data_IF_082612079764
#
_entry.id   IF_082612079764
#
_cell.length_a   1.000
_cell.length_b   1.000
_cell.length_c   1.000
_cell.angle_alpha   90.00
_cell.angle_beta   90.00
_cell.angle_gamma   90.00
#
_symmetry.space_group_name_H-M   'P 1'
#
loop_
_entity.id
_entity.type
_entity.pdbx_description
1 polymer ?
#
# COMPACT_ATOMS: atom_id res chain seq x y z
N UNK A 1 30.92 -0.14 8.95
CA UNK A 1 30.48 1.00 9.06
C UNK A 1 29.58 0.89 9.87
N UNK A 2 29.26 2.32 10.88
CA UNK A 2 27.68 2.63 11.60
C UNK A 2 27.65 3.56 11.56
N UNK A 3 26.78 4.52 11.29
CA UNK A 3 26.45 5.77 11.47
C UNK A 3 25.34 6.08 12.05
N UNK A 4 25.03 7.00 13.37
CA UNK A 4 23.94 7.34 14.59
C UNK A 4 22.86 8.00 13.65
N UNK A 5 21.77 8.08 13.92
CA UNK A 5 20.88 8.66 13.79
C UNK A 5 21.53 10.47 14.04
N UNK A 6 21.17 11.55 13.16
CA UNK A 6 22.00 12.60 13.80
C UNK A 6 23.54 13.11 12.68
N UNK A 7 23.81 12.09 12.49
CA UNK A 7 25.32 11.91 11.44
C UNK A 7 24.97 12.55 9.80
N UNK A 8 25.59 13.68 10.16
CA UNK A 8 25.81 14.27 8.77
C UNK A 8 26.72 13.63 7.87
N UNK A 9 26.32 13.31 6.83
CA UNK A 9 27.03 12.50 5.44
C UNK A 9 27.00 13.63 4.47
N UNK A 10 27.93 13.79 3.34
CA UNK A 10 28.39 14.06 1.73
C UNK A 10 28.65 12.41 1.29
N UNK A 11 27.59 12.34 0.39
CA UNK A 11 27.46 11.30 -0.40
C UNK A 11 27.14 11.66 -1.98
N UNK A 12 28.70 11.08 -2.59
CA UNK A 12 28.81 11.65 -3.84
C UNK A 12 28.55 13.38 -4.03
N UNK A 13 29.01 14.17 -3.41
CA UNK A 13 28.37 15.42 -3.28
C UNK A 13 27.21 15.47 -2.82
N UNK A 14 26.41 15.18 -2.26
CA UNK A 14 25.16 15.11 -1.74
C UNK A 14 25.22 15.41 -0.48
N UNK A 15 24.78 16.58 0.54
CA UNK A 15 25.22 16.27 2.20
C UNK A 15 23.31 16.12 2.59
N UNK A 16 23.92 15.53 3.54
CA UNK A 16 22.03 14.74 3.74
C UNK A 16 22.56 14.74 5.89
N UNK A 17 21.73 14.26 6.07
CA UNK A 17 21.60 13.70 7.37
C UNK A 17 20.72 12.51 7.53
N UNK A 18 21.92 11.70 8.51
CA UNK A 18 20.99 10.38 9.07
C UNK A 18 19.88 10.27 9.73
N UNK A 19 18.68 10.45 9.02
CA UNK A 19 17.41 10.76 10.29
C UNK A 19 16.57 9.17 10.51
N UNK A 20 17.36 8.05 10.40
CA UNK A 20 16.72 6.61 10.87
C UNK A 20 17.68 5.63 9.98
N UNK A 21 17.88 4.71 10.43
CA UNK A 21 18.20 3.34 9.80
C UNK A 21 18.23 2.04 10.27
N UNK A 22 17.96 1.05 9.19
CA UNK A 22 17.41 -0.16 9.62
C UNK A 22 18.43 -1.45 9.66
N UNK A 23 19.06 -2.56 10.29
CA UNK A 23 19.50 -3.25 10.31
C UNK A 23 19.18 -4.24 10.06
N UNK A 24 19.51 -4.95 8.45
CA UNK A 24 18.41 -6.47 8.25
C UNK A 24 19.67 -7.63 8.18
N UNK A 25 19.43 -8.69 8.70
CA UNK A 25 20.10 -9.61 8.56
C UNK A 25 19.12 -11.04 7.38
N UNK A 26 19.89 -11.67 6.16
CA UNK A 26 19.32 -12.80 5.55
C UNK A 26 19.42 -14.32 6.44
N UNK A 27 18.28 -14.80 7.23
CA UNK A 27 18.61 -16.23 7.43
C UNK A 27 18.49 -17.19 6.54
N UNK A 28 18.92 -17.21 5.75
CA UNK A 28 19.18 -18.06 4.80
C UNK A 28 20.03 -18.33 4.35
N UNK A 29 21.14 -17.18 4.23
CA UNK A 29 22.67 -16.58 4.06
C UNK A 29 23.61 -16.40 5.64
N UNK A 30 23.55 -17.81 6.20
CA UNK A 30 24.41 -17.56 7.42
C UNK A 30 23.84 -16.17 8.25
N UNK A 31 23.19 -15.71 8.25
CA UNK A 31 22.88 -14.01 9.34
C UNK A 31 23.76 -13.11 8.67
N UNK A 32 24.26 -13.13 7.61
CA UNK A 32 24.81 -12.05 6.57
C UNK A 32 23.82 -10.52 7.34
N UNK A 33 24.58 -9.41 7.22
CA UNK A 33 23.43 -8.22 7.69
C UNK A 33 24.53 -6.98 6.74
N UNK A 34 23.43 -6.22 6.61
CA UNK A 34 23.54 -5.38 6.02
C UNK A 34 22.97 -3.89 6.88
N UNK A 35 23.15 -2.62 6.63
CA UNK A 35 22.41 -1.73 7.04
C UNK A 35 22.06 -0.43 5.93
N UNK A 36 20.97 0.04 6.28
CA UNK A 36 20.43 1.23 5.31
C UNK A 36 20.02 2.18 6.25
N UNK A 37 20.09 3.02 5.81
CA UNK A 37 20.36 4.53 6.25
C UNK A 37 19.49 5.57 5.68
N UNK A 38 18.27 5.95 6.60
CA UNK A 38 17.26 6.96 5.86
C UNK A 38 17.78 8.38 5.96
N UNK A 39 18.35 8.94 5.26
CA UNK A 39 19.07 10.49 4.76
C UNK A 39 18.20 11.44 4.30
N UNK A 40 18.26 12.69 4.75
CA UNK A 40 17.47 13.79 4.54
C UNK A 40 18.43 14.57 3.70
N UNK A 41 17.91 14.93 2.50
CA UNK A 41 18.87 15.66 1.68
C UNK A 41 17.98 16.91 1.72
N UNK A 42 18.64 17.97 0.83
CA UNK A 42 17.79 19.37 0.27
C UNK A 42 16.61 18.25 -1.05
N UNK A 43 17.08 17.90 -1.65
CA UNK A 43 16.45 17.38 -2.55
C UNK A 43 15.42 16.09 -2.92
N UNK A 44 15.23 15.60 -1.62
CA UNK A 44 14.47 14.68 -0.71
C UNK A 44 14.95 13.99 0.34
N UNK A 45 14.27 12.44 0.41
CA UNK A 45 15.03 11.35 0.97
C UNK A 45 15.98 10.71 -0.01
N UNK A 46 16.81 9.62 0.79
CA UNK A 46 18.04 8.81 0.20
C UNK A 46 17.94 8.21 0.83
N UNK A 47 17.96 7.02 0.22
CA UNK A 47 18.50 5.25 1.36
C UNK A 47 20.02 5.15 1.04
N UNK A 48 20.67 4.40 1.87
CA UNK A 48 22.16 4.53 1.38
C UNK A 48 22.12 2.69 2.51
N UNK A 49 22.29 1.98 1.43
CA UNK A 49 22.54 0.51 1.87
C UNK A 49 24.64 0.62 2.48
N UNK A 50 24.84 -0.44 3.48
CA UNK A 50 26.00 -0.76 3.41
C UNK A 50 25.81 -1.70 3.65
N UNK A 51 26.72 -2.65 2.73
CA UNK A 51 26.74 -3.71 3.70
C UNK A 51 28.75 -4.48 3.30
N UNK A 52 29.13 -4.24 4.73
CA UNK A 52 30.83 -4.17 5.22
C UNK A 52 30.98 -6.07 4.73
N UNK A 53 30.39 -6.75 4.59
CA UNK A 53 30.77 -8.21 4.92
C UNK A 53 31.21 -8.26 3.31
N UNK A 54 30.38 -7.85 1.75
CA UNK A 54 30.59 -7.54 0.69
C UNK A 54 31.41 -6.92 0.09
N UNK A 55 32.24 -5.52 0.77
CA UNK A 55 32.24 -3.99 0.85
C UNK A 55 31.48 -3.30 -0.50
N UNK A 56 29.71 -3.93 -0.44
CA UNK A 56 29.08 -2.98 -1.28
C UNK A 56 28.22 -2.03 -1.10
N UNK A 57 28.14 -0.98 -1.60
CA UNK A 57 27.45 0.31 -0.95
C UNK A 57 26.76 1.01 -2.35
N UNK A 58 25.59 1.17 -2.06
CA UNK A 58 24.10 1.53 -3.20
C UNK A 58 23.49 2.59 -2.59
N UNK A 59 23.01 3.76 -3.32
CA UNK A 59 21.97 4.39 -2.90
C UNK A 59 20.90 4.36 -3.76
N UNK A 60 19.80 4.72 -2.63
CA UNK A 60 18.56 4.53 -3.73
C UNK A 60 17.41 5.57 -3.32
N UNK A 61 16.72 5.89 -3.97
CA UNK A 61 14.99 6.75 -3.87
C UNK A 61 13.84 6.00 -4.57
N UNK A 62 12.62 6.09 -3.90
CA UNK A 62 11.32 5.52 -4.29
C UNK A 62 11.34 5.97 -5.73
N UNK A 63 10.38 3.99 -6.29
CA UNK A 63 10.71 4.47 -7.66
C UNK A 63 9.37 3.97 -7.91
N UNK A 64 8.30 4.97 -8.01
CA UNK A 64 6.92 5.01 -7.27
C UNK A 64 5.85 4.69 -9.28
N UNK A 65 6.71 5.01 -10.24
CA UNK A 65 6.64 4.74 -11.85
C UNK A 65 6.81 3.05 -11.92
N UNK A 66 7.54 2.58 -11.56
CA UNK A 66 7.79 1.08 -11.70
C UNK A 66 6.59 0.50 -11.65
N UNK A 67 5.67 0.36 -10.56
CA UNK A 67 4.52 -0.29 -10.37
C UNK A 67 4.21 -1.47 -11.33
N UNK A 68 5.04 -2.39 -10.21
CA UNK A 68 5.34 -3.97 -10.90
C UNK A 68 5.95 -4.08 -12.43
N UNK A 69 5.98 -3.20 -13.41
CA UNK A 69 6.29 -3.68 -14.94
C UNK A 69 7.38 -2.97 -14.61
N UNK A 70 8.67 -4.56 -14.16
CA UNK A 70 9.91 -4.30 -14.96
C UNK A 70 10.38 -4.42 -15.99
N UNK A 71 10.82 -3.23 -16.86
CA UNK A 71 10.98 -2.99 -18.60
C UNK A 71 12.48 -4.37 -18.53
N UNK A 72 12.09 -4.34 -20.18
CA UNK A 72 13.39 -5.43 -20.50
C UNK A 72 14.53 -4.91 -20.56
N UNK A 73 15.29 -3.83 -19.70
CA UNK A 73 16.50 -3.39 -19.74
C UNK A 73 17.15 -3.83 -18.14
N UNK A 74 15.91 -4.25 -17.39
CA UNK A 74 16.65 -4.80 -15.97
C UNK A 74 16.53 -5.94 -16.54
N UNK A 75 17.70 -6.33 -15.45
CA UNK A 75 18.06 -8.04 -15.37
C UNK A 75 18.04 -8.70 -13.70
N UNK A 76 17.53 -9.56 -13.34
CA UNK A 76 17.47 -9.76 -11.84
C UNK A 76 18.63 -10.27 -11.75
N UNK A 77 19.20 -9.80 -10.70
CA UNK A 77 20.77 -10.28 -9.94
C UNK A 77 20.41 -10.99 -9.20
N UNK A 78 20.03 -10.69 -7.93
CA UNK A 78 19.19 -11.41 -6.62
C UNK A 78 17.77 -11.63 -6.36
N UNK A 79 17.64 -12.33 -5.20
CA UNK A 79 16.55 -12.50 -4.34
C UNK A 79 16.98 -13.48 -3.10
N UNK A 80 16.01 -12.83 -2.16
CA UNK A 80 16.29 -13.53 -0.24
C UNK A 80 14.95 -12.79 0.03
N UNK A 81 15.31 -13.13 1.07
CA UNK A 81 13.96 -12.42 2.48
C UNK A 81 14.87 -11.42 3.52
N UNK A 82 14.88 -10.86 3.48
CA UNK A 82 15.18 -9.87 4.71
C UNK A 82 14.86 -9.87 5.93
N UNK A 83 15.22 -10.12 7.01
CA UNK A 83 14.59 -9.48 8.59
C UNK A 83 15.31 -8.38 9.07
N UNK A 84 14.13 -7.77 9.73
CA UNK A 84 14.69 -6.21 10.60
C UNK A 84 15.04 -6.86 11.70
N UNK A 85 16.59 -6.89 11.82
CA UNK A 85 17.19 -6.81 13.37
C UNK A 85 16.98 -5.93 14.54
N UNK A 86 17.22 -4.61 14.53
CA UNK A 86 16.92 -3.73 14.51
C UNK A 86 16.89 -2.31 14.12
N UNK A 87 16.18 -1.47 14.16
CA UNK A 87 16.11 0.23 13.62
C UNK A 87 16.17 1.34 15.01
N UNK A 88 16.25 2.22 14.10
CA UNK A 88 16.16 3.39 15.28
C UNK A 88 16.16 4.94 14.20
N UNK A 89 15.35 6.19 14.76
CA UNK A 89 14.99 6.86 14.16
C UNK A 89 13.74 6.93 13.52
N UNK A 90 13.87 7.97 12.50
CA UNK A 90 12.23 7.82 11.54
C UNK A 90 12.42 6.80 10.80
N UNK A 91 11.94 5.68 10.81
CA UNK A 91 11.67 4.35 9.95
C UNK A 91 10.54 3.84 10.63
N UNK A 92 9.63 2.92 9.91
CA UNK A 92 8.55 2.67 10.01
C UNK A 92 8.23 0.98 9.87
N UNK A 93 9.60 0.29 11.20
CA UNK A 93 9.48 -0.91 10.87
C UNK A 93 9.76 -2.03 12.42
N UNK A 94 9.61 -2.60 12.72
CA UNK A 94 10.14 -3.27 13.76
C UNK A 94 10.96 -4.74 13.67
N UNK A 95 11.49 -4.88 14.68
CA UNK A 95 12.47 -6.14 15.02
C UNK A 95 11.56 -7.09 14.67
N UNK A 96 12.00 -8.35 14.04
CA UNK A 96 11.62 -9.47 13.46
C UNK A 96 10.05 -9.22 12.31
N UNK A 97 10.00 -7.91 11.66
CA UNK A 97 9.60 -8.45 10.82
C UNK A 97 10.14 -8.54 9.24
N UNK A 98 9.99 -8.47 8.37
CA UNK A 98 10.19 -9.39 7.06
C UNK A 98 9.92 -8.59 6.15
N UNK A 99 10.67 -9.11 4.54
CA UNK A 99 10.11 -8.76 2.86
C UNK A 99 10.80 -9.54 2.29
N UNK A 100 10.01 -10.26 1.33
CA UNK A 100 10.95 -10.68 0.32
C UNK A 100 11.44 -10.16 -0.63
N UNK A 101 12.25 -9.52 -1.33
CA UNK A 101 13.17 -8.99 -2.26
C UNK A 101 13.61 -9.74 -3.53
N UNK A 102 13.64 -9.03 -4.49
CA UNK A 102 14.09 -9.10 -5.88
C UNK A 102 14.79 -7.90 -6.43
N UNK A 103 16.17 -8.72 -6.22
CA UNK A 103 17.38 -7.12 -7.01
C UNK A 103 17.76 -7.64 -8.76
N UNK A 104 17.25 -5.89 -9.25
CA UNK A 104 17.35 -6.61 -10.63
C UNK A 104 18.63 -5.05 -11.00
N UNK A 105 19.57 -5.32 -11.82
CA UNK A 105 20.51 -4.53 -12.38
C UNK A 105 20.48 -4.14 -13.92
N UNK A 106 20.35 -2.50 -14.49
CA UNK A 106 20.50 -2.95 -15.67
C UNK A 106 21.68 -3.17 -16.45
N UNK A 107 21.50 -3.07 -17.66
CA UNK A 107 22.61 -3.75 -18.73
C UNK A 107 23.99 -3.00 -18.46
N UNK A 108 24.55 -1.62 -17.90
CA UNK A 108 25.78 -1.53 -17.26
C UNK A 108 26.11 -2.23 -15.64
N UNK A 109 25.34 -2.56 -15.02
CA UNK A 109 25.48 -3.17 -13.77
C UNK A 109 25.50 -1.92 -12.96
N UNK A 110 25.63 -0.34 -12.80
CA UNK A 110 25.30 1.17 -12.31
C UNK A 110 24.40 1.17 -11.79
N UNK A 111 23.49 0.60 -12.10
CA UNK A 111 21.97 1.04 -11.95
C UNK A 111 21.16 0.15 -11.35
N UNK A 112 20.28 0.27 -10.07
CA UNK A 112 19.47 -0.98 -9.52
C UNK A 112 18.43 -0.81 -9.34
N UNK A 113 17.31 -1.43 -9.54
CA UNK A 113 15.85 -1.29 -9.09
C UNK A 113 15.73 -2.81 -8.12
N UNK A 114 15.01 -2.16 -7.26
CA UNK A 114 14.96 -3.25 -6.40
C UNK A 114 13.61 -3.12 -5.82
N UNK A 115 12.90 -4.44 -5.68
CA UNK A 115 11.65 -4.92 -5.19
C UNK A 115 11.11 -5.33 -3.71
N UNK A 116 10.88 -4.81 -2.89
CA UNK A 116 10.71 -5.66 -1.42
C UNK A 116 9.07 -5.57 -1.47
N UNK A 117 8.32 -7.42 -1.17
CA UNK A 117 7.62 -7.52 -0.81
C UNK A 117 7.33 -8.12 0.88
N UNK A 118 6.88 -6.60 1.20
CA UNK A 118 5.97 -6.78 2.86
C UNK A 118 4.87 -7.63 2.67
N UNK A 119 4.88 -7.68 4.44
CA UNK A 119 3.22 -8.30 4.69
C UNK A 119 2.42 -7.17 4.30
N UNK A 120 2.18 -5.83 3.79
CA UNK A 120 1.11 -4.82 3.73
C UNK A 120 1.59 -4.15 2.44
N UNK A 121 2.38 -4.51 1.36
CA UNK A 121 2.78 -4.47 0.20
C UNK A 121 4.00 -4.34 -0.75
N UNK A 122 4.15 -4.46 -1.76
CA UNK A 122 5.24 -3.59 -2.92
C UNK A 122 5.95 -2.67 -2.81
N UNK A 123 7.25 -2.78 -2.48
CA UNK A 123 7.96 -1.11 -2.64
C UNK A 123 8.93 -1.11 -3.88
N UNK A 124 9.21 -0.48 -4.62
CA UNK A 124 9.95 -0.49 -5.48
C UNK A 124 10.98 1.03 -5.35
N UNK A 125 12.48 0.82 -5.43
CA UNK A 125 13.19 1.53 -5.01
C UNK A 125 13.94 1.88 -6.75
N UNK A 126 14.65 2.92 -7.30
CA UNK A 126 15.74 2.50 -8.20
C UNK A 126 17.73 3.28 -7.21
N UNK A 127 18.44 2.52 -8.04
CA UNK A 127 19.48 3.23 -7.24
C UNK A 127 20.53 3.50 -8.00
N UNK A 128 21.81 3.76 -7.40
CA UNK A 128 22.83 3.54 -8.01
C UNK A 128 24.18 3.25 -7.06
N UNK A 129 24.95 1.87 -7.54
CA UNK A 129 26.50 1.88 -7.23
C UNK A 129 27.26 2.76 -6.73
N UNK A 130 27.47 2.94 -5.43
CA UNK A 130 29.10 3.67 -5.17
C UNK A 130 29.65 3.13 -4.44
N UNK A 131 31.06 4.39 -4.40
CA UNK A 131 31.92 3.55 -3.59
C UNK A 131 31.95 3.98 -2.11
N UNK A 132 32.44 3.17 -1.02
CA UNK A 132 32.81 3.39 0.33
C UNK A 132 33.60 5.17 0.39
N UNK A 133 34.28 5.40 -0.67
CA UNK A 133 35.12 6.58 -0.43
C UNK A 133 33.98 7.69 -0.80
N UNK A 134 32.73 7.27 -1.62
CA UNK A 134 32.10 8.29 -2.08
C UNK A 134 31.16 8.83 -0.80
N UNK A 135 31.79 8.14 0.35
CA UNK A 135 30.70 8.53 1.67
C UNK A 135 31.18 9.18 2.67
N UNK A 136 31.30 10.29 2.96
CA UNK A 136 31.96 11.26 3.88
C UNK A 136 31.35 12.02 5.10
N UNK A 137 31.75 11.57 6.13
CA UNK A 137 31.23 11.97 7.41
C UNK A 137 32.00 13.09 7.64
N UNK A 138 31.09 14.23 7.75
CA UNK A 138 31.20 15.83 7.98
C UNK A 138 30.80 16.21 8.69
N UNK A 139 30.17 15.28 9.97
CA UNK A 139 29.86 16.11 11.50
C UNK A 139 28.86 15.03 11.69
N UNK A 140 27.86 15.65 13.22
CA UNK A 140 27.28 15.06 13.82
C UNK A 140 25.99 16.22 14.14
N UNK A 141 24.68 16.18 14.66
CA UNK A 141 24.12 16.76 14.48
C UNK A 141 22.98 16.42 15.83
N UNK A 142 22.63 16.71 16.96
CA UNK A 142 22.69 15.81 18.27
C UNK A 142 20.89 16.26 17.79
N UNK A 143 20.06 15.18 18.01
CA UNK A 143 18.64 15.17 17.80
C UNK A 143 17.78 15.54 19.15
N UNK A 144 17.65 17.23 19.28
CA UNK A 144 16.53 17.30 20.48
C UNK A 144 15.54 16.93 20.49
N UNK A 145 15.46 15.93 21.30
CA UNK A 145 13.90 15.60 22.12
C UNK A 145 13.58 16.90 22.04
N UNK A 146 12.21 16.58 21.57
CA UNK A 146 11.50 17.62 21.49
C UNK A 146 11.15 18.64 22.56
N UNK A 147 11.63 19.68 22.54
CA UNK A 147 11.18 20.89 24.02
C UNK A 147 9.92 21.82 23.51
N UNK A 148 8.90 21.01 24.21
CA UNK A 148 7.84 22.71 23.89
C UNK A 148 8.09 23.49 23.53
N UNK A 149 6.79 24.27 22.86
CA UNK A 149 6.57 25.38 22.25
C UNK A 149 6.12 26.18 23.09
N UNK A 150 7.11 27.00 23.19
CA UNK A 150 6.74 28.53 24.65
C UNK A 150 5.98 29.37 23.82
N UNK A 151 5.05 30.04 24.84
CA UNK A 151 3.77 30.15 24.49
C UNK A 151 3.62 31.76 23.82
N UNK A 152 4.76 32.35 23.52
CA UNK A 152 4.54 33.93 22.96
C UNK A 152 4.79 34.31 21.65
N UNK A 153 4.65 33.27 20.80
CA UNK A 153 4.99 34.07 19.35
C UNK A 153 3.95 33.13 18.56
N UNK A 154 2.69 32.27 19.27
CA UNK A 154 2.24 31.52 18.61
C UNK A 154 1.08 32.24 18.44
N UNK A 155 0.52 33.72 19.40
CA UNK A 155 -0.69 34.44 18.95
C UNK A 155 -0.81 34.80 17.40
N UNK A 156 0.25 35.46 16.99
CA UNK A 156 0.42 36.09 15.83
C UNK A 156 0.42 35.19 14.64
N UNK A 157 0.88 33.78 14.71
CA UNK A 157 1.04 33.16 13.81
C UNK A 157 -0.80 31.91 13.87
N UNK A 158 -0.90 32.57 14.81
CA UNK A 158 -2.44 31.27 14.71
C UNK A 158 -3.66 32.18 14.46
N UNK A 159 -3.33 33.70 14.20
CA UNK A 159 -4.38 34.65 14.27
C UNK A 159 -4.35 34.83 12.54
N UNK A 160 -3.34 34.44 11.96
CA UNK A 160 -3.08 34.54 10.16
C UNK A 160 -3.67 32.74 9.40
N UNK A 161 -3.17 31.44 10.58
CA UNK A 161 -3.73 30.31 10.18
C UNK A 161 -5.19 30.40 10.49
N UNK A 162 -6.02 31.31 11.23
CA UNK A 162 -7.21 31.08 11.23
C UNK A 162 -8.23 31.89 10.33
N UNK A 163 -7.46 33.37 9.88
CA UNK A 163 -8.13 33.76 8.92
C UNK A 163 -8.05 32.64 7.30
N UNK A 164 -7.00 32.00 7.47
CA UNK A 164 -6.85 31.06 6.20
C UNK A 164 -7.56 29.78 6.32
N UNK A 165 -7.82 29.39 7.55
CA UNK A 165 -8.59 28.30 7.96
C UNK A 165 -9.95 28.53 7.52
N UNK A 166 -10.19 29.97 8.04
CA UNK A 166 -11.80 30.06 7.71
C UNK A 166 -12.41 30.63 6.83
N UNK A 167 -11.35 30.57 5.52
CA UNK A 167 -11.59 30.72 4.12
C UNK A 167 -11.80 29.42 3.38
N UNK A 168 -10.87 28.30 4.09
CA UNK A 168 -10.38 26.69 3.57
C UNK A 168 -12.02 26.32 3.98
N UNK A 169 -12.63 26.37 5.47
CA UNK A 169 -13.92 25.70 6.18
C UNK A 169 -14.85 26.38 5.27
N UNK A 170 -14.80 27.60 4.15
CA UNK A 170 -16.26 27.81 3.64
C UNK A 170 -15.99 26.93 2.25
N UNK A 171 -15.32 26.42 1.75
CA UNK A 171 -15.76 25.32 0.69
C UNK A 171 -15.52 23.50 1.14
N UNK A 172 -15.51 23.30 2.03
CA UNK A 172 -15.10 21.67 2.43
C UNK A 172 -15.26 21.69 3.88
N UNK A 173 -16.70 21.18 3.85
CA UNK A 173 -17.60 20.86 5.23
C UNK A 173 -16.62 19.07 5.38
N UNK A 174 -16.27 18.73 6.57
CA UNK A 174 -15.51 17.45 7.02
C UNK A 174 -14.57 17.23 7.24
N UNK A 175 -14.06 18.15 8.15
CA UNK A 175 -13.02 17.82 9.13
C UNK A 175 -13.54 16.62 10.02
N UNK A 176 -13.83 15.37 10.36
CA UNK A 176 -13.08 14.74 11.41
C UNK A 176 -12.90 13.51 11.35
N UNK A 177 -11.63 12.97 11.42
CA UNK A 177 -10.81 11.45 12.50
C UNK A 177 -9.48 11.33 11.73
N UNK A 178 -8.57 11.87 12.74
CA UNK A 178 -7.19 11.07 13.10
C UNK A 178 -7.56 10.13 13.72
N UNK A 179 -7.60 9.50 13.63
CA UNK A 179 -7.99 7.28 13.98
C UNK A 179 -7.60 6.86 13.15
N UNK A 180 -6.55 5.59 13.68
CA UNK A 180 -6.16 4.54 12.87
C UNK A 180 -6.56 4.12 11.92
N UNK A 181 -5.66 3.70 10.57
CA UNK A 181 -6.30 3.77 9.23
C UNK A 181 -6.52 2.27 8.79
N UNK A 182 -8.12 2.78 8.56
CA UNK A 182 -9.53 1.57 8.33
C UNK A 182 -8.98 0.48 7.07
N UNK A 183 -8.43 -0.03 7.86
CA UNK A 183 -8.21 -1.71 6.63
C UNK A 183 -9.10 -2.24 6.48
N UNK A 184 -10.25 -2.24 6.79
CA UNK A 184 -11.85 -2.96 6.11
C UNK A 184 -12.87 -1.78 5.56
N UNK A 185 -13.06 -2.54 4.53
CA UNK A 185 -14.41 -1.81 3.56
C UNK A 185 -15.63 -2.19 4.79
N UNK A 186 -16.12 -3.04 5.53
CA UNK A 186 -17.04 -2.48 5.90
C UNK A 186 -17.65 -1.82 7.04
N UNK A 187 -15.80 -1.38 7.98
CA UNK A 187 -16.09 -0.67 8.93
C UNK A 187 -15.91 0.92 8.58
N UNK A 188 -15.76 1.29 7.04
CA UNK A 188 -15.43 2.28 6.21
C UNK A 188 -17.15 2.72 6.01
N UNK A 189 -17.55 1.75 5.15
CA UNK A 189 -18.94 2.23 4.74
C UNK A 189 -19.22 2.11 5.77
N UNK A 190 -19.37 1.68 7.28
CA UNK A 190 -20.60 1.86 8.60
C UNK A 190 -20.53 3.16 9.09
N UNK A 191 -18.94 3.98 9.10
CA UNK A 191 -18.64 5.21 9.92
C UNK A 191 -18.44 6.39 9.04
N UNK A 192 -18.83 6.07 7.46
CA UNK A 192 -18.80 7.15 6.53
C UNK A 192 -20.96 7.53 6.51
N UNK A 193 -20.97 9.02 6.61
CA UNK A 193 -22.12 9.43 5.94
C UNK A 193 -22.79 9.44 4.76
N UNK A 194 -21.78 8.75 3.88
CA UNK A 194 -21.95 8.84 2.10
C UNK A 194 -22.60 7.33 2.12
N UNK A 195 -22.45 6.64 2.85
CA UNK A 195 -22.83 4.64 2.73
C UNK A 195 -24.11 4.70 3.58
N UNK A 196 -25.50 3.89 2.90
CA UNK A 196 -26.88 4.36 4.10
C UNK A 196 -27.25 2.56 3.93
N UNK A 197 -26.74 1.93 5.11
CA UNK A 197 -27.70 0.45 5.04
C UNK A 197 -28.90 0.12 4.06
N UNK A 198 -28.81 -0.72 3.30
CA UNK A 198 -30.02 -1.03 2.83
C UNK A 198 -30.51 -2.48 3.15
N UNK A 199 -29.92 -3.41 3.48
CA UNK A 199 -30.04 -5.22 3.90
C UNK A 199 -28.80 -5.85 3.96
N UNK A 200 -28.72 -6.98 4.53
CA UNK A 200 -27.71 -7.68 5.07
C UNK A 200 -28.55 -9.10 4.46
N UNK A 201 -27.47 -10.14 3.83
CA UNK A 201 -27.87 -11.50 3.01
C UNK A 201 -27.25 -12.35 3.53
N UNK A 202 -28.39 -13.39 3.89
CA UNK A 202 -27.41 -14.44 4.62
C UNK A 202 -26.88 -15.36 3.72
N UNK A 203 -25.83 -15.96 4.30
CA UNK A 203 -24.77 -16.94 3.11
C UNK A 203 -25.04 -18.59 3.80
N UNK A 204 -24.29 -19.37 3.30
CA UNK A 204 -23.87 -20.37 4.10
C UNK A 204 -22.85 -20.49 5.19
N UNK A 205 -22.45 -21.50 5.93
CA UNK A 205 -21.77 -21.43 7.04
C UNK A 205 -21.63 -20.14 7.72
N UNK A 206 -23.19 -20.02 8.18
CA UNK A 206 -23.85 -18.85 8.89
C UNK A 206 -23.00 -17.16 8.52
N UNK A 207 -22.33 -17.34 7.43
CA UNK A 207 -21.91 -15.85 6.64
C UNK A 207 -22.46 -14.86 6.29
N UNK A 208 -22.57 -13.79 6.17
CA UNK A 208 -23.18 -12.77 5.70
C UNK A 208 -22.54 -12.28 4.60
N UNK A 209 -23.13 -11.12 3.83
CA UNK A 209 -22.95 -9.97 2.96
C UNK A 209 -23.57 -8.76 3.53
N UNK A 210 -23.08 -7.44 4.08
CA UNK A 210 -24.34 -6.47 4.11
C UNK A 210 -24.23 -5.58 2.60
N UNK A 211 -25.20 -4.70 2.39
CA UNK A 211 -25.40 -3.73 1.14
C UNK A 211 -25.79 -2.84 1.48
N UNK A 212 -25.20 -1.56 1.37
CA UNK A 212 -24.84 -0.08 1.01
C UNK A 212 -25.13 0.77 -0.26
N UNK A 213 -25.79 1.47 -0.40
CA UNK A 213 -26.56 2.63 -1.03
C UNK A 213 -25.73 4.03 -0.67
N UNK A 214 -24.80 4.35 -1.86
CA UNK A 214 -24.14 5.45 -2.02
C UNK A 214 -25.55 6.76 -2.31
N UNK A 215 -25.53 7.41 -0.91
CA UNK A 215 -26.21 8.84 -0.89
C UNK A 215 -26.82 9.49 -1.78
N UNK A 216 -25.54 9.67 -2.51
CA UNK A 216 -25.46 10.57 -3.84
C UNK A 216 -25.66 10.20 -4.94
N UNK A 217 -26.52 10.77 -6.30
CA UNK A 217 -25.86 10.38 -7.53
C UNK A 217 -23.84 9.97 -7.96
N UNK A 218 -24.05 9.24 -7.84
CA UNK A 218 -22.26 8.93 -8.21
C UNK A 218 -22.04 8.52 -9.02
N UNK A 219 -20.77 7.72 -10.10
CA UNK A 219 -20.42 6.67 -10.73
C UNK A 219 -20.15 5.56 -9.30
N UNK A 220 -19.95 4.50 -10.59
CA UNK A 220 -19.05 3.26 -9.77
C UNK A 220 -17.41 3.26 -10.05
N UNK A 221 -16.99 4.03 -10.37
CA UNK A 221 -15.57 4.57 -10.77
C UNK A 221 -15.77 5.55 -9.07
N UNK A 222 -16.55 6.69 -9.23
CA UNK A 222 -16.51 7.69 -8.19
C UNK A 222 -16.53 6.92 -6.89
N UNK A 223 -17.52 5.91 -6.15
CA UNK A 223 -17.38 5.37 -5.27
C UNK A 223 -16.44 4.18 -5.36
N UNK A 224 -15.93 3.54 -5.91
CA UNK A 224 -14.46 2.63 -6.35
C UNK A 224 -13.56 3.61 -5.25
N UNK A 225 -13.45 4.74 -5.99
CA UNK A 225 -12.31 5.48 -5.88
C UNK A 225 -12.62 6.14 -4.09
N UNK A 226 -13.50 6.33 -3.59
CA UNK A 226 -14.02 6.47 -2.16
C UNK A 226 -13.29 5.36 -1.52
N UNK A 227 -13.92 4.28 -1.40
CA UNK A 227 -13.78 3.08 -0.51
C UNK A 227 -12.03 2.86 -0.59
N UNK A 228 -11.63 2.92 -1.60
CA UNK A 228 -9.91 2.82 -2.29
C UNK A 228 -9.56 3.81 -0.88
N UNK A 229 -9.81 5.18 -0.67
CA UNK A 229 -8.86 6.30 -0.38
C UNK A 229 -9.35 5.93 1.32
N UNK A 230 -10.85 5.90 1.38
CA UNK A 230 -11.28 5.54 3.31
C UNK A 230 -10.85 4.24 3.48
N UNK A 231 -9.84 3.25 2.77
CA UNK A 231 -9.66 2.05 3.27
C UNK A 231 -7.90 2.17 3.07
N UNK A 232 -7.35 3.71 2.58
CA UNK A 232 -5.82 4.02 2.54
C UNK A 232 -5.27 3.12 1.48
N UNK A 233 -6.07 2.30 0.30
CA UNK A 233 -5.38 1.63 -0.91
C UNK A 233 -5.40 0.29 -0.03
N UNK A 234 -5.68 -0.88 0.75
CA UNK A 234 -5.33 -1.79 1.51
C UNK A 234 -6.40 -2.92 0.61
N UNK A 235 -6.15 -3.02 -1.02
CA UNK A 235 -6.97 -4.12 -1.80
C UNK A 235 -5.72 -4.93 -2.12
N UNK A 236 -5.63 -6.49 -2.82
CA UNK A 236 -5.13 -7.43 -3.20
C UNK A 236 -5.63 -7.52 -4.51
N UNK A 237 -6.54 -6.91 -5.10
CA UNK A 237 -6.61 -6.48 -5.93
C UNK A 237 -8.05 -5.72 -6.17
N UNK A 238 -8.00 -4.73 -7.40
CA UNK A 238 -9.11 -4.24 -8.49
C UNK A 238 -9.40 -3.97 -9.40
N UNK A 239 -10.51 -4.51 -9.92
CA UNK A 239 -10.94 -5.07 -11.27
C UNK A 239 -12.30 -4.02 -12.15
N UNK A 240 -12.08 -3.57 -12.89
CA UNK A 240 -13.46 -2.84 -13.43
C UNK A 240 -14.37 -4.36 -14.62
N UNK A 241 -14.83 -4.13 -14.51
CA UNK A 241 -15.81 -4.92 -15.66
C UNK A 241 -15.46 -4.43 -16.93
N UNK A 242 -14.62 -5.09 -17.78
CA UNK A 242 -14.62 -4.38 -19.28
C UNK A 242 -13.97 -3.20 -19.63
N UNK A 243 -13.14 -3.03 -18.79
CA UNK A 243 -12.23 -1.85 -18.27
C UNK A 243 -12.74 -0.46 -18.89
N UNK A 244 -14.35 -0.26 -18.73
CA UNK A 244 -15.46 0.56 -19.22
C UNK A 244 -16.14 1.33 -17.89
N UNK A 245 -15.51 2.52 -18.06
CA UNK A 245 -16.58 3.42 -17.16
C UNK A 245 -18.03 3.15 -16.83
N UNK A 246 -18.15 3.57 -15.22
CA UNK A 246 -19.30 3.07 -14.99
C UNK A 246 -19.64 1.92 -15.34
N UNK A 247 -19.42 0.73 -15.07
CA UNK A 247 -19.12 -0.58 -15.16
C UNK A 247 -19.03 -1.16 -13.52
N UNK A 248 -19.68 -2.23 -13.14
CA UNK A 248 -18.97 -3.34 -11.88
C UNK A 248 -17.80 -3.51 -11.82
N UNK A 249 -17.76 -2.61 -10.56
CA UNK A 249 -15.73 -2.95 -9.94
C UNK A 249 -15.90 -3.77 -8.40
N UNK A 250 -15.37 -4.68 -8.60
CA UNK A 250 -14.77 -5.96 -7.59
C UNK A 250 -13.38 -5.41 -6.66
N UNK A 251 -13.54 -5.26 -5.83
CA UNK A 251 -12.87 -4.78 -4.85
C UNK A 251 -11.84 -6.08 -3.96
N UNK A 252 -10.94 -6.68 -4.19
CA UNK A 252 -10.76 -7.67 -3.17
C UNK A 252 -9.30 -7.37 -1.97
N UNK A 253 -9.85 -7.30 -0.86
CA UNK A 253 -8.82 -6.95 0.55
C UNK A 253 -8.67 -8.26 0.77
N UNK A 254 -7.33 -8.22 2.06
CA UNK A 254 -7.13 -9.62 3.00
C UNK A 254 -8.25 -10.26 3.74
N UNK A 255 -8.78 -9.35 3.81
CA UNK A 255 -10.13 -9.96 4.69
C UNK A 255 -11.87 -9.90 4.16
N UNK A 256 -12.14 -9.06 3.12
CA UNK A 256 -12.81 -8.81 2.76
C UNK A 256 -13.12 -8.46 0.43
N UNK A 257 -14.43 -9.18 0.64
CA UNK A 257 -15.06 -8.90 -1.01
C UNK A 257 -15.75 -8.12 -1.08
N UNK A 258 -15.51 -7.08 -2.24
CA UNK A 258 -16.80 -5.89 -2.43
C UNK A 258 -16.91 -5.81 -3.70
N UNK A 259 -18.40 -5.61 -4.61
CA UNK A 259 -18.47 -5.24 -5.28
C UNK A 259 -19.39 -4.28 -5.44
N UNK A 260 -19.07 -3.18 -6.38
CA UNK A 260 -19.59 -1.91 -6.51
C UNK A 260 -20.23 -1.85 -7.63
N UNK A 261 -21.56 -1.89 -8.09
CA UNK A 261 -22.47 -2.02 -9.06
C UNK A 261 -23.93 -1.41 -9.24
N UNK A 262 -24.32 -1.03 -10.25
CA UNK A 262 -25.52 -0.34 -10.59
C UNK A 262 -27.10 -1.54 -10.39
N UNK A 263 -27.47 -1.55 -9.17
CA UNK A 263 -28.32 -2.67 -9.38
C UNK A 263 -29.73 -2.27 -10.38
N UNK A 264 -30.15 -3.59 -10.73
CA UNK A 264 -31.25 -3.61 -12.54
C UNK A 264 -32.27 -2.79 -12.14
N UNK A 265 -32.69 -2.32 -12.89
CA UNK A 265 -33.49 -0.40 -13.53
C UNK A 265 -33.09 0.68 -12.40
N UNK A 266 -32.02 0.29 -11.88
CA UNK A 266 -31.64 1.84 -11.34
C UNK A 266 -30.55 2.07 -11.40
N UNK A 267 -30.18 2.75 -12.77
CA UNK A 267 -28.65 3.16 -13.19
C UNK A 267 -27.81 4.27 -12.70
N UNK A 268 -28.85 5.16 -11.77
CA UNK A 268 -28.68 6.58 -11.31
C UNK A 268 -28.32 6.01 -9.61
N UNK A 269 -28.36 4.79 -9.18
CA UNK A 269 -28.10 4.63 -8.04
C UNK A 269 -26.65 3.74 -7.83
N UNK A 270 -25.85 3.52 -6.91
CA UNK A 270 -24.49 3.04 -6.83
C UNK A 270 -25.09 1.56 -5.44
N UNK A 271 -25.03 0.77 -5.99
CA UNK A 271 -25.19 -0.17 -4.58
C UNK A 271 -23.60 -0.63 -4.69
N UNK A 272 -23.42 -0.88 -3.16
CA UNK A 272 -22.32 -1.46 -2.32
C UNK A 272 -22.48 -2.83 -1.61
N UNK A 273 -22.38 -4.20 -2.19
CA UNK A 273 -22.13 -5.42 -1.48
C UNK A 273 -20.85 -5.58 -0.81
N UNK A 274 -20.83 -5.56 0.21
CA UNK A 274 -19.30 -5.99 1.30
C UNK A 274 -19.86 -7.47 1.84
N UNK A 275 -18.46 -8.13 2.17
CA UNK A 275 -18.46 -9.65 2.89
C UNK A 275 -17.20 -10.16 3.36
N UNK A 276 -17.09 -10.71 4.29
CA UNK A 276 -15.86 -11.31 4.73
C UNK A 276 -15.88 -12.23 3.28
N UNK A 277 -14.56 -12.81 3.00
CA UNK A 277 -14.22 -13.70 2.07
C UNK A 277 -14.29 -15.29 2.35
N UNK A 278 -15.05 -15.33 3.13
CA UNK A 278 -15.43 -16.80 3.57
C UNK A 278 -16.61 -17.13 3.09
N UNK A 279 -17.96 -15.35 3.06
CA UNK A 279 -18.94 -16.06 2.38
C UNK A 279 -18.92 -15.59 0.84
N UNK A 280 -18.19 -15.95 0.16
CA UNK A 280 -17.96 -15.86 -1.14
C UNK A 280 -17.53 -17.45 -1.34
N UNK A 281 -16.38 -17.93 -0.56
CA UNK A 281 -16.20 -18.87 -0.31
C UNK A 281 -16.88 -20.28 -0.80
N UNK A 282 -17.75 -19.85 0.47
CA UNK A 282 -19.42 -20.81 0.83
C UNK A 282 -20.59 -20.93 -0.07
N UNK A 283 -20.97 -19.49 -0.41
CA UNK A 283 -22.08 -19.14 -1.08
C UNK A 283 -22.43 -18.70 -2.09
N UNK A 284 -23.40 -19.28 -3.15
CA UNK A 284 -23.29 -18.86 -4.68
C UNK A 284 -24.57 -17.98 -4.72
N UNK A 285 -25.37 -17.35 -3.62
CA UNK A 285 -25.95 -16.28 -3.68
C UNK A 285 -25.42 -15.14 -4.97
N UNK A 286 -26.69 -14.66 -5.83
CA UNK A 286 -26.58 -13.15 -6.64
C UNK A 286 -26.36 -12.08 -5.62
N UNK A 287 -25.54 -11.55 -6.11
CA UNK A 287 -25.36 -10.07 -4.89
C UNK A 287 -26.97 -9.84 -5.52
N UNK A 288 -27.38 -8.36 -4.63
CA UNK A 288 -28.67 -7.70 -4.49
C UNK A 288 -29.39 -7.28 -5.53
N UNK A 289 -30.41 -7.70 -6.39
CA UNK A 289 -30.55 -7.07 -6.92
C UNK A 289 -29.90 -6.59 -8.16
N UNK A 290 -28.38 -7.29 -8.49
CA UNK A 290 -27.42 -7.10 -9.75
C UNK A 290 -28.30 -8.32 -10.87
N UNK A 291 -27.92 -7.57 -12.28
CA UNK A 291 -28.22 -8.50 -13.31
C UNK A 291 -27.77 -9.81 -13.51
N UNK A 292 -28.16 -10.69 -14.31
CA UNK A 292 -27.38 -11.78 -14.07
C UNK A 292 -26.14 -12.22 -14.64
N UNK A 293 -26.00 -11.25 -15.70
CA UNK A 293 -24.64 -10.85 -16.56
C UNK A 293 -23.70 -10.66 -15.23
N UNK A 294 -23.93 -9.46 -14.11
CA UNK A 294 -23.47 -8.77 -13.69
C UNK A 294 -22.82 -10.29 -12.40
N UNK A 295 -24.47 -10.88 -11.64
CA UNK A 295 -24.03 -12.19 -11.24
C UNK A 295 -22.63 -12.88 -11.83
N UNK A 296 -22.70 -13.57 -12.89
CA UNK A 296 -21.82 -14.28 -13.61
C UNK A 296 -20.53 -13.97 -13.56
N UNK A 297 -20.16 -12.20 -13.84
CA UNK A 297 -19.13 -11.83 -13.74
C UNK A 297 -18.54 -11.44 -12.24
N UNK A 298 -19.09 -11.52 -11.08
CA UNK A 298 -19.11 -11.22 -9.52
C UNK A 298 -18.36 -12.74 -9.36
N UNK A 299 -18.64 -13.59 -9.70
CA UNK A 299 -18.32 -14.64 -9.54
C UNK A 299 -17.21 -15.08 -9.90
N UNK A 300 -17.24 -15.05 -11.65
CA UNK A 300 -16.24 -15.43 -12.50
C UNK A 300 -14.77 -14.21 -11.95
N UNK A 301 -14.92 -12.97 -11.27
CA UNK A 301 -13.69 -12.32 -10.44
C UNK A 301 -13.30 -13.02 -9.37
N UNK A 302 -14.22 -13.54 -8.24
CA UNK A 302 -13.95 -14.01 -7.24
C UNK A 302 -13.13 -14.96 -7.09
N UNK A 303 -13.83 -15.87 -8.18
CA UNK A 303 -13.00 -17.28 -8.48
C UNK A 303 -11.49 -17.27 -9.31
N UNK A 304 -10.76 -15.76 -9.52
CA UNK A 304 -9.58 -15.37 -10.42
C UNK A 304 -8.81 -14.78 -9.63
N UNK A 305 -9.62 -13.99 -8.53
CA UNK A 305 -8.33 -13.30 -8.34
C UNK A 305 -8.72 -14.12 -5.98
N UNK A 306 -9.40 -14.35 -5.72
CA UNK A 306 -9.79 -14.53 -4.26
C UNK A 306 -9.56 -16.27 -4.03
N UNK A 307 -10.39 -16.86 -4.68
CA UNK A 307 -10.75 -18.58 -4.46
C UNK A 307 -9.29 -19.47 -4.21
N UNK A 308 -8.27 -19.53 -5.12
CA UNK A 308 -7.13 -20.08 -4.93
C UNK A 308 -6.49 -19.91 -3.36
N UNK A 309 -6.24 -18.57 -2.69
CA UNK A 309 -5.64 -18.54 -1.55
C UNK A 309 -7.04 -19.02 -0.61
N UNK A 310 -8.00 -18.58 -0.83
CA UNK A 310 -9.20 -18.96 0.33
C UNK A 310 -9.30 -20.64 0.26
N UNK A 311 -9.01 -20.71 -0.76
CA UNK A 311 -9.21 -22.51 -0.66
C UNK A 311 -8.12 -23.27 0.44
N UNK A 312 -7.06 -22.48 0.37
CA UNK A 312 -6.13 -23.02 1.66
C UNK A 312 -6.74 -22.97 2.71
N UNK A 313 -6.84 -20.92 2.89
CA UNK A 313 -7.32 -21.01 4.19
C UNK A 313 -8.67 -21.81 4.82
N UNK A 314 -9.19 -21.59 3.87
CA UNK A 314 -10.90 -22.44 4.20
C UNK A 314 -10.88 -23.78 4.11
N UNK A 315 -9.68 -24.62 4.61
CA UNK A 315 -9.30 -26.49 4.02
C UNK A 315 -10.27 -26.76 4.68
N UNK A 316 -11.17 -27.72 4.50
CA UNK A 316 -12.10 -28.71 5.12
C UNK A 316 -13.77 -27.32 5.10
N UNK A 317 -13.92 -26.62 4.55
CA UNK A 317 -15.06 -26.31 4.73
C UNK A 317 -15.58 -26.23 2.78
N UNK A 318 -16.74 -26.65 2.66
CA UNK A 318 -17.38 -26.87 1.17
C UNK A 318 -17.40 -25.50 0.93
N UNK A 319 -16.91 -25.43 -0.53
CA UNK A 319 -17.16 -24.63 -1.21
C UNK A 319 -18.37 -24.13 -2.32
N UNK A 320 -18.68 -22.89 -2.70
CA UNK A 320 -19.62 -22.68 -3.65
C UNK A 320 -18.66 -22.69 -4.95
N UNK A 321 -17.54 -22.80 -5.01
CA UNK A 321 -16.75 -22.98 -6.52
C UNK A 321 -16.02 -24.23 -6.63
N UNK A 322 -16.89 -24.92 -5.90
CA UNK A 322 -16.17 -26.62 -6.15
C UNK A 322 -16.19 -27.52 -7.65
N UNK A 323 -17.24 -26.97 -8.05
CA UNK A 323 -17.81 -27.20 -8.99
C UNK A 323 -17.51 -26.50 -10.34
N UNK A 324 -17.29 -25.04 -9.95
CA UNK A 324 -17.25 -23.75 -10.09
C UNK A 324 -16.71 -23.96 -11.92
N UNK A 325 -17.63 -24.27 -13.18
CA UNK A 325 -17.60 -24.27 -14.51
C UNK A 325 -17.65 -22.70 -15.21
N UNK A 326 -17.85 -21.50 -14.69
CA UNK A 326 -17.88 -20.05 -15.43
C UNK A 326 -16.47 -19.69 -15.75
N UNK A 327 -16.08 -18.92 -16.27
CA UNK A 327 -14.97 -18.25 -17.30
C UNK A 327 -14.24 -17.78 -15.89
N UNK A 328 -13.00 -17.72 -16.46
CA UNK A 328 -11.60 -17.14 -15.29
C UNK A 328 -11.29 -15.82 -16.05
N UNK A 329 -11.22 -14.50 -15.27
CA UNK A 329 -10.43 -13.56 -16.03
C UNK A 329 -9.38 -13.45 -15.93
N UNK A 330 -8.67 -12.69 -16.91
CA UNK A 330 -7.31 -13.17 -16.42
C UNK A 330 -6.57 -11.69 -16.80
N UNK A 331 -6.93 -10.90 -16.83
CA UNK A 331 -6.16 -9.56 -15.97
C UNK A 331 -6.54 -9.10 -14.43
N UNK A 332 -6.85 -9.73 -13.79
CA UNK A 332 -7.00 -9.16 -12.28
C UNK A 332 -5.87 -8.06 -12.18
N UNK A 333 -6.22 -7.30 -11.78
CA UNK A 333 -5.43 -6.11 -10.75
C UNK A 333 -4.45 -6.14 -11.50
N UNK A 334 -4.74 -5.55 -13.00
CA UNK A 334 -3.91 -5.02 -13.93
C UNK A 334 -4.49 -3.72 -14.46
N UNK A 335 -5.77 -3.11 -13.66
CA UNK A 335 -6.18 -2.26 -14.62
C UNK A 335 -6.06 -0.71 -13.94
N UNK A 336 -6.64 0.64 -14.31
CA UNK A 336 -6.60 1.80 -13.77
C UNK A 336 -6.43 1.61 -12.11
N UNK A 337 -7.81 0.90 -11.61
CA UNK A 337 -8.32 1.67 -10.13
C UNK A 337 -7.12 0.62 -9.16
N UNK A 338 -6.51 -0.58 -9.79
CA UNK A 338 -5.30 -1.44 -9.42
C UNK A 338 -4.17 -0.19 -8.77
N UNK A 339 -3.79 0.19 -9.88
CA UNK A 339 -2.66 1.51 -10.44
C UNK A 339 -3.18 2.80 -9.21
N UNK A 340 -4.04 2.80 -9.00
CA UNK A 340 -5.10 4.00 -8.12
C UNK A 340 -4.79 3.63 -7.21
N UNK A 341 -5.04 2.48 -6.21
CA UNK A 341 -5.19 1.84 -5.12
C UNK A 341 -3.67 1.73 -4.65
N UNK A 342 -2.82 1.14 -5.10
CA UNK A 342 -1.36 1.06 -5.30
C UNK A 342 -0.54 2.61 -5.03
N UNK A 343 -1.50 3.72 -5.77
CA UNK A 343 -0.89 4.94 -5.60
C UNK A 343 -1.23 5.84 -4.44
N UNK A 344 -2.54 5.31 -3.68
CA UNK A 344 -3.20 5.59 -2.97
C UNK A 344 -2.55 4.74 -1.39
N UNK A 345 -1.91 3.48 -1.64
CA UNK A 345 -1.29 2.78 -0.47
C UNK A 345 0.00 3.61 -0.34
N UNK A 346 0.87 3.63 -1.99
CA UNK A 346 2.14 3.91 -1.61
C UNK A 346 1.64 5.78 -1.11
N UNK A 347 1.07 6.46 -1.42
CA UNK A 347 0.52 8.40 -0.95
C UNK A 347 0.32 7.48 0.99
N UNK A 348 -0.76 6.73 1.42
CA UNK A 348 -0.83 6.99 2.47
C UNK A 348 0.55 6.13 3.19
N UNK A 349 0.84 4.99 2.49
CA UNK A 349 2.20 4.94 3.49
C UNK A 349 3.26 6.25 3.69
N UNK A 350 3.79 6.77 2.70
CA UNK A 350 4.26 8.25 2.61
C UNK A 350 3.76 9.14 3.01
N UNK A 351 2.73 8.95 4.00
CA UNK A 351 1.78 10.50 4.53
C UNK A 351 2.19 9.83 6.42
N UNK A 352 2.30 8.69 6.36
CA UNK A 352 2.84 8.17 7.64
C UNK A 352 4.57 8.57 7.57
N UNK A 353 4.95 9.39 7.99
CA UNK A 353 6.27 9.81 7.70
C UNK A 353 7.24 9.23 7.41
N UNK A 354 7.42 9.29 5.76
CA UNK A 354 8.09 9.14 4.87
C UNK A 354 8.67 7.92 4.96
N UNK A 355 8.63 6.88 5.18
CA UNK A 355 9.92 6.26 5.31
C UNK A 355 10.65 5.27 4.33
N UNK A 356 9.76 5.27 3.06
CA UNK A 356 9.85 3.59 2.68
C UNK A 356 10.80 3.93 1.07
N UNK A 357 11.98 3.73 1.11
CA UNK A 357 12.61 3.67 0.03
C UNK A 357 14.26 2.95 -0.02
N UNK A 358 14.01 1.63 0.74
CA UNK A 358 15.15 0.86 1.26
C UNK A 358 15.30 -0.13 0.16
N UNK A 359 16.69 -0.73 -0.15
CA UNK A 359 17.37 -1.43 -0.72
C UNK A 359 17.02 -3.42 -0.78
N UNK A 360 17.67 -3.70 0.03
CA UNK A 360 18.02 -5.32 0.48
C UNK A 360 19.47 -5.64 -0.23
N UNK A 361 20.57 -4.64 -0.67
CA UNK A 361 21.49 -5.00 -1.36
C UNK A 361 22.25 -5.92 -0.46
N UNK A 362 22.17 -6.54 0.35
CA UNK A 362 23.13 -7.28 0.60
C UNK A 362 23.04 -9.07 0.14
N UNK A 363 24.05 -8.77 -0.19
CA UNK A 363 24.56 -10.15 -1.06
C UNK A 363 25.14 -11.63 -0.05
#
# INVERSE_FOLDING_TARGET
MFYRVGTLLNIKGRPGKVIGYIQYENPQDSNKAWTEYRIKTSDGEVWLSCDEIYDEYSVSWPANNVRGRIGPEWHKVDEGKQVVRCAEGDVDVDPGESADFVEYEDVSEEHTLSVEVWEDGSEFSRGEYIEKSDIVETGYEEHSAGNGISANQGVLVMACIFCICCFVALIGNHVSSYLGVNKNISKYLESSEKYVFETSLSGNENQKATVYVYHTPATTDDVARDIIQGIAGYTESVTQKDDKNNQEIAILTNQEYCLVYHPENEEQKVYIQVSGRKYNYTSDNAPYRISRAGTSWYRSHYYSSGYSSDSSAYKGTPSAYSMYNGTTIHNIGNGYFDSYSSSIRQSSINSRQSSNGGLSSGK
#
